data_IF_705885876626
#
_entry.id   IF_705885876626
#
_cell.length_a   1.000
_cell.length_b   1.000
_cell.length_c   1.000
_cell.angle_alpha   90.00
_cell.angle_beta   90.00
_cell.angle_gamma   90.00
#
_symmetry.space_group_name_H-M   'P 1'
#
loop_
_entity.id
_entity.type
_entity.pdbx_description
1 polymer ?
#
# COMPACT_ATOMS: atom_id res chain seq x y z
N UNK A 1 -11.87 -3.66 6.62
CA UNK A 1 -10.25 -3.59 5.28
C UNK A 1 -10.73 -3.64 4.04
N UNK A 2 -11.01 -2.68 3.37
CA UNK A 2 -11.89 -2.67 2.06
C UNK A 2 -10.51 -2.45 0.73
N UNK A 3 -10.32 -2.91 -0.24
CA UNK A 3 -9.49 -3.40 -1.63
C UNK A 3 -8.97 -2.38 -2.07
N UNK A 4 -10.36 -0.99 -2.08
CA UNK A 4 -10.82 0.10 -2.57
C UNK A 4 -10.43 -0.19 -4.58
N UNK A 5 -11.75 -0.96 -4.50
CA UNK A 5 -11.96 -1.62 -6.24
C UNK A 5 -12.99 -0.52 -6.44
N UNK A 6 -12.73 -0.72 -7.87
CA UNK A 6 -13.58 0.63 -8.79
C UNK A 6 -15.09 0.27 -8.08
N UNK A 7 -15.88 1.88 -7.74
CA UNK A 7 -16.92 1.60 -7.30
C UNK A 7 -17.21 1.65 -5.82
N UNK A 8 -16.15 1.20 -5.29
CA UNK A 8 -16.80 0.78 -3.83
C UNK A 8 -16.61 1.38 -2.74
N UNK A 9 -16.20 3.03 -3.40
CA UNK A 9 -16.29 4.10 -2.27
C UNK A 9 -17.71 5.18 -3.10
N UNK A 10 -18.16 4.54 -3.87
CA UNK A 10 -19.39 5.83 -4.15
C UNK A 10 -20.19 6.07 -3.14
N UNK A 11 -20.91 5.12 -2.68
CA UNK A 11 -21.60 5.60 -0.73
C UNK A 11 -20.71 5.75 0.32
N UNK A 12 -19.56 6.39 -0.19
CA UNK A 12 -19.04 7.07 0.84
C UNK A 12 -18.56 8.50 0.66
N UNK A 13 -19.05 8.54 1.82
CA UNK A 13 -17.84 10.07 1.55
C UNK A 13 -16.40 9.91 2.33
N UNK A 14 -15.91 10.33 0.98
CA UNK A 14 -14.40 10.14 0.97
C UNK A 14 -14.06 11.69 0.41
N UNK A 15 -14.66 12.28 0.22
CA UNK A 15 -14.15 13.90 -0.34
C UNK A 15 -12.85 14.72 0.86
N UNK A 16 -11.94 14.94 0.02
CA UNK A 16 -11.43 15.51 0.53
C UNK A 16 -10.75 14.84 1.90
N UNK A 17 -10.64 13.49 1.95
CA UNK A 17 -10.22 12.49 2.86
C UNK A 17 -8.95 11.75 3.17
N UNK A 18 -8.35 11.25 4.11
CA UNK A 18 -7.12 10.17 3.42
C UNK A 18 -7.86 9.13 3.54
N UNK A 19 -7.84 7.80 2.54
CA UNK A 19 -8.49 6.77 2.91
C UNK A 19 -7.26 6.05 3.10
N UNK A 20 -7.39 4.76 3.56
CA UNK A 20 -7.23 3.36 4.23
C UNK A 20 -7.39 2.31 3.28
N UNK A 21 -6.80 1.97 2.33
CA UNK A 21 -6.81 1.02 1.43
C UNK A 21 -6.15 -0.64 1.48
N UNK A 22 -6.57 -1.83 1.38
CA UNK A 22 -5.11 -3.21 1.47
C UNK A 22 -5.16 -3.18 0.27
N UNK A 23 -3.05 -3.74 0.01
CA UNK A 23 -3.08 -3.76 -1.24
C UNK A 23 -3.56 -5.46 -1.43
N UNK A 24 -3.42 -6.30 -2.38
CA UNK A 24 -4.08 -7.25 -3.38
C UNK A 24 -5.41 -7.35 -3.55
N UNK A 25 -6.28 -8.39 -4.07
CA UNK A 25 -7.75 -8.64 -4.54
C UNK A 25 -7.56 -8.48 -5.96
N UNK A 26 -6.56 -8.69 -6.48
CA UNK A 26 -6.48 -8.43 -8.10
C UNK A 26 -6.39 -7.06 -8.92
N UNK A 27 -6.37 -5.82 -8.32
CA UNK A 27 -6.41 -4.90 -8.29
C UNK A 27 -4.72 -4.39 -8.17
N UNK A 28 -4.52 -3.50 -8.92
CA UNK A 28 -2.95 -2.38 -8.86
C UNK A 28 -3.20 -1.62 -7.89
N UNK A 29 -2.32 -1.50 -7.24
CA UNK A 29 -2.11 -0.56 -6.19
C UNK A 29 -2.49 1.10 -6.70
N UNK A 30 -1.87 1.44 -8.35
CA UNK A 30 -1.73 2.16 -8.35
C UNK A 30 -3.46 2.64 -9.04
N UNK A 31 -4.22 1.60 -9.94
CA UNK A 31 -5.95 1.47 -9.86
C UNK A 31 -7.00 1.85 -8.60
N UNK A 32 -6.00 1.43 -7.81
CA UNK A 32 -6.67 1.55 -6.26
C UNK A 32 -6.43 3.49 -5.87
N UNK A 33 -5.64 3.85 -6.60
CA UNK A 33 -5.20 5.59 -6.01
C UNK A 33 -6.18 5.89 -7.08
N UNK A 34 -6.54 5.55 -8.28
CA UNK A 34 -7.56 5.76 -9.24
C UNK A 34 -8.76 5.81 -8.57
N UNK A 35 -9.64 4.87 -8.28
CA UNK A 35 -10.55 4.79 -7.77
C UNK A 35 -10.34 6.12 -6.41
N UNK A 36 -9.83 5.78 -5.35
CA UNK A 36 -9.51 7.34 -4.57
C UNK A 36 -9.61 8.17 -5.20
N UNK A 37 -8.96 9.21 -6.00
CA UNK A 37 -8.78 10.36 -6.76
C UNK A 37 -10.48 10.53 -7.43
N UNK A 38 -11.23 9.06 -8.60
CA UNK A 38 -12.81 9.24 -8.63
C UNK A 38 -12.71 9.43 -7.71
N UNK A 39 -13.82 9.07 -6.59
CA UNK A 39 -14.03 9.48 -5.46
C UNK A 39 -14.07 10.57 -4.94
N UNK A 40 -13.03 11.33 -5.15
CA UNK A 40 -12.77 12.97 -4.64
C UNK A 40 -11.90 12.97 -3.36
N UNK A 41 -10.88 11.57 -2.87
CA UNK A 41 -10.17 11.90 -1.91
C UNK A 41 -8.55 12.58 -1.97
N UNK A 42 -8.60 12.99 -0.96
CA UNK A 42 -7.38 14.06 -1.02
C UNK A 42 -6.10 13.10 -0.77
N UNK A 43 -6.11 12.02 -0.20
CA UNK A 43 -4.29 10.88 0.22
C UNK A 43 -5.36 9.54 -0.14
N UNK A 44 -3.77 8.44 -0.10
CA UNK A 44 -4.22 7.28 -0.15
C UNK A 44 -3.74 6.99 1.02
N UNK A 45 -3.46 6.09 1.86
CA UNK A 45 -2.64 5.00 2.23
C UNK A 45 -2.89 3.58 1.80
N UNK A 46 -1.70 3.05 1.32
CA UNK A 46 -2.28 1.46 1.10
C UNK A 46 -1.12 0.19 2.06
N UNK A 47 -1.90 -0.20 2.84
CA UNK A 47 -1.34 -1.33 3.54
C UNK A 47 -1.25 -2.86 3.10
N UNK A 48 0.03 -3.49 3.38
CA UNK A 48 -0.11 -4.77 3.36
C UNK A 48 -1.21 -5.80 3.54
N UNK A 49 -1.10 -6.62 3.01
CA UNK A 49 -1.63 -7.78 3.40
C UNK A 49 -1.35 -8.56 4.17
N UNK A 50 -1.16 -9.52 5.11
CA UNK A 50 -0.81 -10.35 5.83
C UNK A 50 0.31 -11.41 5.07
N UNK A 51 0.00 -11.71 4.18
CA UNK A 51 0.94 -12.76 3.46
C UNK A 51 2.22 -11.26 2.55
N UNK A 52 1.79 -10.69 2.08
CA UNK A 52 2.63 -9.61 1.74
C UNK A 52 3.70 -9.24 3.02
N UNK A 53 3.38 -8.73 3.61
CA UNK A 53 3.57 -8.11 5.09
C UNK A 53 4.86 -6.84 5.15
N UNK A 54 5.87 -6.79 5.34
CA UNK A 54 6.76 -6.04 5.10
C UNK A 54 7.33 -5.21 3.74
N UNK A 55 6.56 -5.79 2.18
CA UNK A 55 7.34 -5.70 0.97
C UNK A 55 6.56 -4.78 0.89
N UNK A 56 7.68 -3.34 0.77
CA UNK A 56 6.95 -2.32 0.03
C UNK A 56 7.38 -2.30 -1.60
N UNK A 57 6.64 -1.46 -2.36
CA UNK A 57 7.30 -1.33 -3.51
C UNK A 57 6.98 0.37 -3.46
N UNK A 58 8.09 0.87 -4.77
CA UNK A 58 8.05 2.28 -5.07
C UNK A 58 6.98 2.67 -6.22
N UNK A 59 5.81 1.86 -5.79
CA UNK A 59 5.25 2.81 -7.03
C UNK A 59 4.98 3.94 -7.18
N UNK A 60 4.29 4.30 -8.66
CA UNK A 60 4.08 5.67 -8.80
C UNK A 60 2.86 5.73 -8.82
N UNK A 61 2.01 6.36 -7.93
CA UNK A 61 1.16 7.01 -7.59
C UNK A 61 0.24 8.26 -8.53
N UNK A 62 -1.16 8.12 -8.81
CA UNK A 62 -1.88 9.10 -9.20
C UNK A 62 -2.55 10.43 -8.70
N UNK A 63 -1.76 10.09 -7.26
CA UNK A 63 -2.32 10.90 -5.92
C UNK A 63 -1.22 10.74 -4.97
N UNK A 64 -1.21 11.82 -4.01
CA UNK A 64 -0.07 11.54 -2.88
C UNK A 64 -0.56 10.43 -1.70
N UNK A 65 0.55 9.15 -2.15
CA UNK A 65 0.23 8.19 -1.34
C UNK A 65 1.52 7.22 -0.47
N UNK A 66 0.81 6.95 0.60
CA UNK A 66 2.08 6.13 1.15
C UNK A 66 1.43 4.35 1.06
N UNK A 67 2.73 3.36 0.83
CA UNK A 67 2.48 2.48 1.25
C UNK A 67 3.10 1.65 2.43
N UNK A 68 2.43 1.22 3.26
CA UNK A 68 2.89 1.09 4.53
C UNK A 68 2.98 -0.89 4.81
N UNK A 69 3.54 -1.48 5.61
CA UNK A 69 3.63 -2.61 5.92
C UNK A 69 2.51 -2.79 6.69
N UNK A 70 1.90 -4.35 6.91
CA UNK A 70 1.02 -5.00 7.48
C UNK A 70 0.85 -4.34 8.85
N UNK A 71 2.08 -4.63 9.92
CA UNK A 71 1.85 -3.92 10.89
C UNK A 71 1.06 -2.61 11.47
N UNK A 72 2.25 -1.98 10.55
CA UNK A 72 1.93 -0.24 10.24
C UNK A 72 0.09 -0.21 10.07
N UNK A 73 -0.64 -0.87 8.94
CA UNK A 73 -1.85 -0.48 8.48
C UNK A 73 -2.81 -0.87 9.66
N UNK A 74 -2.32 -2.02 10.39
CA UNK A 74 -3.52 -2.40 11.60
C UNK A 74 -2.93 -1.67 12.86
N UNK A 75 -2.06 -0.87 13.19
CA UNK A 75 -1.75 0.24 13.80
C UNK A 75 -2.98 1.29 13.32
N UNK A 76 -2.82 1.87 12.24
CA UNK A 76 -3.50 2.90 11.48
C UNK A 76 -5.49 2.53 11.23
N UNK A 77 -5.58 1.09 11.11
CA UNK A 77 -6.72 0.97 11.36
C UNK A 77 -7.43 1.02 12.30
N UNK A 78 -6.39 0.75 13.87
CA UNK A 78 -6.82 0.75 15.46
C UNK A 78 -7.18 2.32 15.64
N UNK A 79 -5.94 3.22 15.01
CA UNK A 79 -6.23 4.20 15.51
C UNK A 79 -7.72 4.97 14.62
N UNK A 80 -8.19 4.43 13.44
CA UNK A 80 -9.25 5.03 12.90
C UNK A 80 -10.38 4.39 13.93
N UNK A 81 -10.45 3.63 14.24
CA UNK A 81 -11.49 3.23 15.20
C UNK A 81 -11.65 3.57 16.61
N UNK A 82 -10.55 3.97 17.11
CA UNK A 82 -10.60 4.51 17.90
C UNK A 82 -10.51 5.65 18.60
N UNK A 83 -11.07 6.92 17.71
CA UNK A 83 -10.95 8.53 17.73
C UNK A 83 -12.02 8.53 16.38
N UNK A 84 -12.94 9.41 16.87
CA UNK A 84 -14.40 10.05 16.18
C UNK A 84 -13.85 10.95 14.97
N UNK A 85 -12.80 11.37 15.18
CA UNK A 85 -12.39 12.38 14.10
C UNK A 85 -10.75 12.25 13.92
N UNK A 86 -10.63 11.12 13.22
CA UNK A 86 -8.78 10.63 12.92
C UNK A 86 -8.68 11.54 11.48
N UNK A 87 -7.56 12.37 12.09
CA UNK A 87 -6.16 12.70 11.06
C UNK A 87 -5.02 12.10 10.69
N UNK A 88 -4.72 12.81 9.45
CA UNK A 88 -3.59 11.95 8.67
C UNK A 88 -2.84 13.00 8.07
N UNK A 89 -1.61 13.44 8.13
CA UNK A 89 -0.45 13.86 7.25
C UNK A 89 0.45 13.20 7.08
N UNK A 90 0.42 12.76 5.25
CA UNK A 90 1.36 12.28 4.20
C UNK A 90 2.58 13.77 4.07
N UNK A 91 3.60 13.55 4.45
CA UNK A 91 5.10 14.35 4.53
C UNK A 91 6.08 13.93 3.55
N UNK A 92 6.40 14.21 2.59
CA UNK A 92 7.33 13.49 2.07
C UNK A 92 8.58 14.05 2.59
N UNK A 93 9.32 12.91 2.85
CA UNK A 93 10.76 14.03 3.56
C UNK A 93 12.07 13.37 2.53
N UNK A 94 11.81 12.87 1.18
CA UNK A 94 12.48 12.49 -0.18
C UNK A 94 13.08 11.43 0.11
N UNK A 95 14.39 10.53 -0.20
CA UNK A 95 14.92 9.33 -0.34
C UNK A 95 16.03 9.14 1.00
N UNK A 96 15.84 8.32 1.75
CA UNK A 96 16.15 8.25 3.20
C UNK A 96 17.22 6.75 2.76
N UNK A 97 18.45 7.16 3.07
CA UNK A 97 19.46 6.10 2.69
C UNK A 97 20.20 5.58 4.23
N UNK A 98 20.50 4.25 3.83
CA UNK A 98 21.57 3.82 5.37
C UNK A 98 20.38 3.28 6.62
N UNK A 99 19.12 2.93 6.00
CA UNK A 99 18.24 1.74 7.20
C UNK A 99 19.00 0.47 7.63
N UNK A 100 18.41 0.81 9.16
CA UNK A 100 19.28 -0.49 9.41
C UNK A 100 18.63 -2.07 9.12
N UNK A 101 17.89 -2.10 7.77
CA UNK A 101 17.74 -3.25 7.40
C UNK A 101 18.04 -3.59 6.20
N UNK A 102 18.81 -2.75 5.54
CA UNK A 102 19.69 -2.96 4.38
C UNK A 102 21.25 -3.36 4.96
N UNK A 103 21.52 -4.33 3.93
CA UNK A 103 21.07 -4.70 2.89
C UNK A 103 19.64 -5.76 2.64
N UNK A 104 18.89 -5.83 2.17
CA UNK A 104 17.74 -7.17 1.70
C UNK A 104 17.46 -7.52 0.39
N UNK A 105 17.38 -8.84 0.29
CA UNK A 105 16.87 -9.33 -0.90
C UNK A 105 15.54 -8.80 -2.15
N UNK A 106 15.25 -8.34 -2.50
CA UNK A 106 13.97 -7.61 -3.12
C UNK A 106 13.36 -9.08 -3.26
N UNK A 107 12.18 -8.97 -2.90
CA UNK A 107 11.43 -10.03 -3.16
C UNK A 107 10.93 -10.69 -4.70
N UNK A 108 11.39 -9.54 -5.70
CA UNK A 108 11.50 -10.21 -6.83
C UNK A 108 12.67 -10.89 -7.71
N UNK A 109 13.51 -10.69 -6.58
CA UNK A 109 14.73 -11.04 -6.84
C UNK A 109 14.73 -12.58 -7.37
N UNK A 110 15.16 -13.32 -8.36
CA UNK A 110 15.42 -14.62 -8.88
C UNK A 110 15.94 -15.33 -8.05
N UNK A 111 15.83 -16.50 -7.22
CA UNK A 111 16.43 -17.57 -6.49
C UNK A 111 16.44 -18.57 -7.51
N UNK A 112 18.23 -18.80 -7.36
CA UNK A 112 18.99 -19.54 -8.25
C UNK A 112 19.23 -21.09 -7.92
N UNK A 113 18.81 -22.17 -8.28
CA UNK A 113 19.24 -23.80 -8.61
C UNK A 113 19.48 -23.59 -9.95
N UNK A 114 20.80 -24.50 -10.30
CA UNK A 114 21.28 -24.44 -11.80
C UNK A 114 19.90 -25.46 -12.21
N UNK A 115 19.68 -25.56 -13.41
CA UNK A 115 18.65 -25.57 -14.48
C UNK A 115 20.12 -27.20 -14.71
N UNK A 116 19.21 -27.91 -14.24
CA UNK A 116 19.97 -29.31 -14.44
C UNK A 116 19.13 -29.90 -15.95
N UNK A 117 19.64 -29.49 -17.27
CA UNK A 117 19.35 -30.23 -18.01
C UNK A 117 19.34 -31.79 -17.94
N UNK A 118 18.84 -32.85 -18.10
CA UNK A 118 19.08 -34.05 -18.35
C UNK A 118 19.21 -34.19 -19.61
N UNK A 119 20.17 -34.49 -20.41
CA UNK A 119 20.06 -34.85 -21.94
C UNK A 119 19.86 -36.50 -21.69
N UNK A 120 18.67 -36.81 -21.73
CA UNK A 120 17.66 -37.94 -21.94
C UNK A 120 19.27 -38.96 -23.26
#
# INVERSE_FOLDING_TARGET
MAYCVPGSLNDTDVKGKVVLCVGGGGISRIAKGQTVKDAGGAAMIVSNDAVTAYDIKPDAHVLPAAHVSYAAGQKIKAYINSTSTPTATIIFKGTVLGTKSAPMVASFSSRGQVCRVLAS
#
